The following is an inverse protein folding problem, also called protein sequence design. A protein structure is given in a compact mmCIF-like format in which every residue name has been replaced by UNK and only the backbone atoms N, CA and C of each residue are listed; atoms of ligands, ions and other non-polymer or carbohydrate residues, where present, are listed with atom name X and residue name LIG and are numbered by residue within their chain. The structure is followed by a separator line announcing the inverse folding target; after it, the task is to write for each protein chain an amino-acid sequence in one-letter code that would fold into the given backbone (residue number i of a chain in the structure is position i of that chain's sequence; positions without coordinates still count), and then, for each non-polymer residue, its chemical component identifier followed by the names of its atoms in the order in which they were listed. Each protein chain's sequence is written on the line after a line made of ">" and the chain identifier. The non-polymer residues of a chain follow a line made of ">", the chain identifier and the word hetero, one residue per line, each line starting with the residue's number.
data_IF_948099574539
#
_entry.id   IF_948099574539
#
_cell.length_a   1.000
_cell.length_b   1.000
_cell.length_c   1.000
_cell.angle_alpha   90.00
_cell.angle_beta   90.00
_cell.angle_gamma   90.00
#
_symmetry.space_group_name_H-M   'P 1'
#
loop_
_entity.id
_entity.type
_entity.pdbx_description
1 polymer ?
#
# COMPACT_ATOMS: atom_id res chain seq x y z
N UNK A 1 4.38 -1.93 8.40
CA UNK A 1 4.76 -3.05 7.85
C UNK A 1 5.71 -2.84 6.29
N UNK A 2 5.99 -4.16 5.97
CA UNK A 2 7.10 -4.15 5.04
C UNK A 2 6.16 -5.13 4.26
N UNK A 3 6.20 -4.83 2.82
CA UNK A 3 5.62 -5.80 2.14
C UNK A 3 5.97 -6.01 0.50
N UNK A 4 6.37 -7.62 0.82
CA UNK A 4 6.69 -7.94 -1.00
C UNK A 4 5.50 -7.88 -2.04
N UNK A 5 5.36 -7.20 -3.04
CA UNK A 5 4.77 -7.32 -4.28
C UNK A 5 5.43 -7.67 -5.63
N UNK A 6 6.03 -8.63 -5.26
CA UNK A 6 6.76 -9.23 -6.73
C UNK A 6 5.94 -9.94 -7.57
N UNK A 7 5.00 -10.53 -6.44
CA UNK A 7 3.73 -11.35 -7.11
C UNK A 7 3.19 -10.28 -8.58
N UNK A 8 3.24 -9.10 -7.85
CA UNK A 8 2.53 -8.20 -8.90
C UNK A 8 3.11 -8.05 -10.14
N UNK A 9 4.08 -7.73 -10.39
CA UNK A 9 5.82 -7.10 -11.03
C UNK A 9 4.89 -7.41 -12.51
N UNK A 10 3.81 -8.36 -13.15
CA UNK A 10 2.85 -8.07 -14.33
C UNK A 10 2.84 -6.42 -14.73
N UNK A 11 1.50 -7.04 -13.32
CA UNK A 11 0.71 -5.51 -13.47
C UNK A 11 2.05 -3.89 -13.06
N UNK A 12 2.46 -4.41 -11.92
CA UNK A 12 3.57 -3.33 -11.93
C UNK A 12 4.25 -2.77 -13.18
N UNK A 13 4.64 -3.39 -13.67
CA UNK A 13 5.58 -3.34 -14.82
C UNK A 13 4.80 -2.38 -16.73
N UNK A 14 3.73 -3.22 -16.57
CA UNK A 14 2.36 -2.53 -17.34
C UNK A 14 2.07 -0.89 -16.83
N UNK A 15 2.27 -0.58 -15.93
CA UNK A 15 2.22 0.74 -15.33
C UNK A 15 3.47 1.47 -15.44
N UNK A 16 4.41 1.18 -15.78
CA UNK A 16 5.75 1.89 -15.57
C UNK A 16 6.59 1.16 -14.12
N UNK A 17 6.32 0.52 -13.62
CA UNK A 17 6.87 -0.06 -12.45
C UNK A 17 7.73 -1.31 -12.85
N UNK A 18 9.12 -0.95 -12.71
CA UNK A 18 9.86 -1.99 -12.60
C UNK A 18 10.90 -2.27 -11.31
N UNK A 19 10.94 -1.09 -10.72
CA UNK A 19 11.88 -1.06 -9.77
C UNK A 19 11.55 -0.83 -8.16
N UNK A 20 12.04 -0.83 -6.94
CA UNK A 20 11.34 0.14 -5.70
C UNK A 20 11.70 0.96 -5.63
N UNK A 21 12.30 2.40 -6.54
CA UNK A 21 12.43 3.54 -6.52
C UNK A 21 10.72 4.30 -6.99
N UNK A 22 10.35 3.85 -8.23
CA UNK A 22 9.65 3.55 -8.98
C UNK A 22 8.05 2.97 -8.72
N UNK A 23 8.08 2.01 -7.18
CA UNK A 23 7.38 1.82 -6.80
C UNK A 23 6.99 2.66 -5.38
N UNK A 24 7.84 2.93 -4.74
CA UNK A 24 7.73 4.05 -3.51
C UNK A 24 6.91 5.62 -4.45
N UNK A 25 7.50 6.30 -5.78
CA UNK A 25 6.80 6.68 -6.00
C UNK A 25 5.06 6.62 -6.43
N UNK A 26 5.20 5.60 -7.25
CA UNK A 26 3.78 5.17 -7.18
C UNK A 26 3.01 4.78 -6.47
N UNK A 27 3.19 4.39 -5.45
CA UNK A 27 2.21 3.71 -4.07
C UNK A 27 2.43 5.59 -3.06
N UNK A 28 3.55 5.99 -2.83
CA UNK A 28 3.03 7.49 -2.89
C UNK A 28 2.59 8.03 -2.71
N UNK A 29 2.43 7.89 -4.61
CA UNK A 29 1.08 8.92 -4.75
C UNK A 29 0.16 8.62 -4.75
N UNK A 30 -0.55 7.14 -4.66
CA UNK A 30 -1.99 6.50 -4.48
C UNK A 30 -2.40 6.74 -3.50
N UNK A 31 -1.61 6.05 -2.35
CA UNK A 31 -1.95 6.19 -1.14
C UNK A 31 -2.11 7.22 -0.30
N UNK A 32 -1.33 8.30 -0.64
CA UNK A 32 -1.76 9.79 -0.17
C UNK A 32 -0.42 9.50 1.32
N UNK A 33 0.55 8.61 1.10
CA UNK A 33 1.07 8.39 2.43
C UNK A 33 2.43 7.68 2.02
N UNK A 34 3.64 8.42 2.45
CA UNK A 34 5.33 7.66 2.16
C UNK A 34 5.12 6.10 1.89
N UNK A 35 5.61 5.72 0.89
CA UNK A 35 5.94 4.32 0.99
C UNK A 35 7.28 3.71 0.61
N UNK A 36 8.03 3.96 1.39
CA UNK A 36 9.79 4.36 1.15
C UNK A 36 10.24 2.44 0.58
N UNK A 37 10.65 2.57 -0.51
CA UNK A 37 10.94 1.48 -1.27
C UNK A 37 12.00 0.66 -0.58
N UNK A 38 12.18 -0.61 -0.61
CA UNK A 38 12.91 -1.64 -0.34
C UNK A 38 14.52 -1.21 -0.23
N UNK A 39 14.83 -0.95 -1.52
CA UNK A 39 16.24 -0.16 -1.73
C UNK A 39 16.89 0.96 -0.20
N UNK A 40 16.08 1.45 0.39
CA UNK A 40 16.51 2.39 1.07
C UNK A 40 16.92 1.65 2.31
N UNK A 41 16.21 0.13 2.17
CA UNK A 41 16.89 -0.47 3.61
C UNK A 41 17.83 -1.36 3.22
N UNK A 42 18.41 -1.53 2.41
CA UNK A 42 19.64 -2.28 1.98
C UNK A 42 19.00 -3.27 1.05
N UNK A 43 17.87 -3.84 0.40
CA UNK A 43 17.48 -4.16 -0.75
C UNK A 43 17.71 -4.56 -1.88
N UNK A 44 17.67 -5.32 -2.73
CA UNK A 44 18.19 -4.98 -4.23
C UNK A 44 16.97 -4.15 -4.99
N UNK A 45 17.54 -3.19 -6.01
CA UNK A 45 16.34 -2.12 -6.63
C UNK A 45 15.53 -2.80 -7.19
N UNK A 46 15.45 -4.34 -7.82
CA UNK A 46 14.75 -4.80 -8.11
C UNK A 46 13.72 -5.50 -7.72
N UNK A 47 14.17 -5.47 -6.37
CA UNK A 47 13.04 -6.30 -5.17
C UNK A 47 11.76 -4.86 -5.15
N UNK A 48 11.13 -5.36 -5.86
CA UNK A 48 9.56 -4.85 -5.71
C UNK A 48 8.94 -4.78 -4.21
N UNK A 49 9.72 -4.48 -2.90
CA UNK A 49 9.34 -4.18 -1.65
C UNK A 49 9.65 -3.03 -0.96
N UNK A 50 7.99 -2.78 -0.13
CA UNK A 50 7.80 -1.29 0.05
C UNK A 50 7.62 -1.60 1.85
N UNK A 51 8.14 -0.40 2.54
CA UNK A 51 7.40 -0.34 3.81
C UNK A 51 6.61 0.82 4.35
N UNK A 52 5.17 0.09 4.54
CA UNK A 52 4.33 0.88 4.52
C UNK A 52 3.93 1.26 6.15
N UNK A 53 3.59 2.70 6.66
CA UNK A 53 3.45 2.70 7.70
C UNK A 53 2.27 3.04 8.19
N UNK A 54 1.74 1.97 8.79
CA UNK A 54 0.00 1.91 9.56
C UNK A 54 -0.87 2.72 10.20
N UNK A 55 0.50 3.90 10.65
CA UNK A 55 0.01 4.80 11.83
C UNK A 55 -1.55 6.27 11.13
N UNK A 56 -0.97 5.95 9.40
CA UNK A 56 -2.06 6.87 9.09
C UNK A 56 -3.00 6.18 8.68
N UNK A 57 -3.39 5.30 9.14
CA UNK A 57 -5.08 4.83 8.99
C UNK A 57 -6.12 4.94 10.60
N UNK A 58 -4.82 5.24 11.60
CA UNK A 58 -5.73 5.32 13.08
C UNK A 58 -6.36 6.67 13.14
N UNK A 59 -6.49 7.65 12.48
CA UNK A 59 -6.50 8.88 12.32
C UNK A 59 -5.60 10.11 12.24
N UNK A 60 -5.95 11.69 11.82
CA UNK A 60 -5.11 12.69 11.63
C UNK A 60 -4.72 13.23 13.15
N UNK A 61 -6.07 12.96 14.32
CA UNK A 61 -5.91 13.80 15.15
C UNK A 61 -5.48 12.82 16.36
N UNK A 62 -4.85 13.38 17.22
CA UNK A 62 -4.92 12.55 18.96
C UNK A 62 -6.24 12.01 19.07
N UNK A 63 -7.18 12.97 19.04
CA UNK A 63 -8.54 12.10 19.28
C UNK A 63 -8.92 10.90 18.96
N UNK A 64 -8.77 10.95 17.73
CA UNK A 64 -9.03 9.98 16.79
C UNK A 64 -8.04 8.87 17.05
N UNK A 65 -7.04 9.35 17.28
CA UNK A 65 -5.70 8.18 18.14
C UNK A 65 -6.09 7.63 19.31
N UNK A 66 -6.72 8.31 20.09
CA UNK A 66 -6.98 7.83 21.34
C UNK A 66 -8.21 7.12 21.01
N UNK A 67 -9.01 7.16 20.16
CA UNK A 67 -10.66 6.69 20.69
C UNK A 67 -10.33 4.87 19.96
N UNK A 68 -8.75 5.38 18.69
CA UNK A 68 -8.55 4.07 18.32
C UNK A 68 -8.13 3.07 19.26
N UNK A 69 -7.40 3.67 20.51
CA UNK A 69 -6.47 2.51 21.35
C UNK A 69 -7.59 2.23 22.39
N UNK A 70 -8.59 3.08 22.29
CA UNK A 70 -9.66 2.80 23.39
C UNK A 70 -11.32 2.08 23.29
N UNK A 71 -11.22 1.87 22.00
CA UNK A 71 -12.27 1.28 21.26
C UNK A 71 -12.10 -0.32 21.12
N UNK A 72 -13.43 -1.00 21.47
CA UNK A 72 -13.15 -2.87 21.60
C UNK A 72 -13.11 -3.33 19.80
N UNK A 73 -13.54 -2.13 19.03
CA UNK A 73 -13.93 -2.52 17.68
C UNK A 73 -13.18 -1.33 17.18
N UNK A 74 -12.04 -1.11 16.90
CA UNK A 74 -11.28 0.13 16.32
C UNK A 74 -11.66 -0.01 14.45
N UNK A 75 -11.69 -0.91 13.57
CA UNK A 75 -11.76 -0.96 12.71
C UNK A 75 -13.33 -0.64 12.40
N UNK A 76 -14.00 -0.90 13.10
CA UNK A 76 -15.98 -0.13 12.75
C UNK A 76 -15.72 1.16 12.92
N UNK A 77 -14.63 2.13 13.15
CA UNK A 77 -14.83 3.71 13.38
C UNK A 77 -14.55 4.12 11.75
N UNK A 78 -15.19 5.00 11.82
CA UNK A 78 -15.04 5.68 10.38
C UNK A 78 -13.81 5.99 9.67
N UNK A 79 -13.13 6.87 10.18
CA UNK A 79 -12.13 6.90 9.54
C UNK A 79 -11.27 6.00 9.61
N UNK A 80 -11.14 4.62 10.09
CA UNK A 80 -9.91 3.79 9.94
C UNK A 80 -10.78 2.79 8.95
N UNK A 81 -11.76 2.71 8.78
CA UNK A 81 -12.29 2.22 7.96
C UNK A 81 -12.41 2.57 6.51
N UNK A 82 -12.58 4.27 6.31
CA UNK A 82 -12.59 4.96 5.33
C UNK A 82 -11.06 4.73 4.61
N UNK A 83 -10.49 4.70 5.90
CA UNK A 83 -8.67 4.58 5.39
C UNK A 83 -8.43 3.27 4.56
N UNK A 84 -8.59 2.28 5.09
CA UNK A 84 -8.77 0.61 4.74
C UNK A 84 -9.22 0.31 3.69
N UNK A 85 -10.71 1.04 3.18
CA UNK A 85 -10.97 1.11 2.03
C UNK A 85 -10.55 1.74 1.02
N UNK A 86 -9.60 2.95 1.43
CA UNK A 86 -8.97 3.57 0.12
C UNK A 86 -7.82 2.41 0.02
N UNK A 87 -6.96 2.38 1.21
CA UNK A 87 -6.04 1.67 0.21
C UNK A 87 -6.03 0.07 -0.07
N UNK A 88 -7.54 -0.27 0.14
CA UNK A 88 -7.76 -1.50 -0.16
C UNK A 88 -8.26 -1.20 -2.00
N UNK A 89 -8.76 -0.41 -2.17
CA UNK A 89 -9.11 -0.14 -3.79
C UNK A 89 -7.92 -0.17 -4.42
N UNK A 90 -6.78 0.72 -4.09
CA UNK A 90 -5.28 0.71 -4.89
C UNK A 90 -4.38 -0.87 -5.22
N UNK A 91 -4.30 -1.75 -4.06
CA UNK A 91 -3.95 -2.79 -4.03
C UNK A 91 -5.02 -3.88 -4.86
N UNK A 92 -6.48 -3.70 -4.48
CA UNK A 92 -7.76 -4.57 -5.61
C UNK A 92 -7.41 -4.52 -7.15
N UNK A 93 -6.98 -2.70 -7.72
CA UNK A 93 -6.59 -2.33 -8.78
C UNK A 93 -5.50 -3.06 -9.28
N UNK A 94 -4.59 -3.13 -8.67
CA UNK A 94 -3.34 -3.45 -9.00
C UNK A 94 -3.53 -5.44 -9.27
N UNK A 95 -3.95 -5.56 -7.80
CA UNK A 95 -4.27 -7.54 -8.35
C UNK A 95 -5.51 -7.67 -9.17
N UNK A 96 -6.44 -7.20 -9.94
CA UNK A 96 -7.20 -7.02 -10.89
C UNK A 96 -6.72 -6.92 -12.26
N UNK A 97 -5.63 -5.79 -12.42
CA UNK A 97 -4.48 -5.79 -13.13
C UNK A 97 -3.73 -6.89 -13.49
N UNK A 98 -2.93 -7.59 -12.77
CA UNK A 98 -1.91 -8.28 -12.37
C UNK A 98 -3.03 -9.99 -12.97
N UNK A 99 -4.58 -10.28 -12.58
CA UNK A 99 -5.18 -11.09 -13.17
C UNK A 99 -5.72 -11.34 -14.70
N UNK A 100 -5.68 -10.32 -15.50
CA UNK A 100 -6.19 -9.81 -16.54
C UNK A 100 -4.71 -10.34 -17.77
N UNK A 101 -3.25 -10.26 -16.94
CA UNK A 101 -2.48 -10.45 -17.55
C UNK A 101 -1.84 -12.00 -17.68
N UNK A 102 -2.52 -12.58 -16.36
CA UNK A 102 -2.53 -14.35 -16.06
C UNK A 102 -3.02 -15.03 -17.58
N UNK A 103 -4.42 -14.29 -18.16
CA UNK A 103 -5.37 -15.00 -18.36
C UNK A 103 -5.25 -14.45 -19.87
N UNK A 104 -4.29 -14.43 -20.83
CA UNK A 104 -4.43 -13.61 -21.77
C UNK A 104 -5.75 -14.42 -23.21
N UNK A 105 -6.53 -13.66 -23.39
CA UNK A 105 -7.77 -14.15 -23.92
C UNK A 105 -7.38 -14.20 -25.58
#
# INVERSE_FOLDING_TARGET
>A
LYADLGPLRPALVARGVGDAQELEEFLGARLASPAPGGHRFGDDLAALRVRLSTGVLLGGSDEERLACLRSPAPLELPYVHASLISWKSVFDELRDDAQRWEHPR
#
